data_IF_148891777325
#
_entry.id   IF_148891777325
#
_cell.length_a   1.000
_cell.length_b   1.000
_cell.length_c   1.000
_cell.angle_alpha   90.00
_cell.angle_beta   90.00
_cell.angle_gamma   90.00
#
_symmetry.space_group_name_H-M   'P 1'
#
loop_
_entity.id
_entity.type
_entity.pdbx_description
1 polymer ?
#
# COMPACT_ATOMS: atom_id res chain seq x y z
N UNK A 1 14.85 3.50 -9.54
CA UNK A 1 14.45 3.27 -8.36
C UNK A 1 13.41 2.32 -7.72
N UNK A 2 14.10 1.53 -6.80
CA UNK A 2 13.47 0.82 -6.17
C UNK A 2 12.47 1.25 -5.29
N UNK A 3 10.90 0.62 -5.19
CA UNK A 3 9.55 1.12 -4.11
C UNK A 3 10.12 0.93 -2.91
N UNK A 4 9.84 2.25 -2.11
CA UNK A 4 10.07 2.08 -0.17
C UNK A 4 8.56 1.34 0.19
N UNK A 5 8.97 0.85 1.37
CA UNK A 5 8.29 0.87 2.59
C UNK A 5 7.17 2.19 2.37
N UNK A 6 7.99 3.41 2.81
CA UNK A 6 7.05 4.91 2.94
C UNK A 6 6.45 5.26 1.90
N UNK A 7 6.49 4.53 0.65
CA UNK A 7 5.77 5.00 -0.50
C UNK A 7 4.37 4.52 -0.44
N UNK A 8 4.72 2.78 -0.54
CA UNK A 8 3.95 1.82 0.13
C UNK A 8 2.42 2.30 0.97
N UNK A 9 3.18 2.43 2.32
CA UNK A 9 1.95 3.13 3.02
C UNK A 9 1.42 4.49 2.96
N UNK A 10 1.90 5.29 2.51
CA UNK A 10 1.70 6.48 2.00
C UNK A 10 0.74 6.30 0.63
N UNK A 11 0.69 5.49 -0.22
CA UNK A 11 0.14 5.15 -1.13
C UNK A 11 -1.39 4.74 -1.03
N UNK A 12 -1.36 3.76 0.58
CA UNK A 12 -2.48 3.04 0.65
C UNK A 12 -3.34 3.45 1.49
N UNK A 13 -2.48 4.95 2.25
CA UNK A 13 -3.09 5.75 2.85
C UNK A 13 -3.87 6.75 2.37
N UNK A 14 -3.21 7.12 1.17
CA UNK A 14 -3.90 8.21 0.06
C UNK A 14 -5.53 7.73 -0.71
N UNK A 15 -5.40 6.59 -0.89
CA UNK A 15 -6.70 5.34 -1.01
C UNK A 15 -7.90 4.91 0.05
N UNK A 16 -7.01 4.68 1.09
CA UNK A 16 -7.89 4.89 2.06
C UNK A 16 -8.65 6.11 2.35
N UNK A 17 -7.63 7.38 2.50
CA UNK A 17 -8.53 8.65 2.66
C UNK A 17 -9.74 9.25 1.53
N UNK A 18 -8.97 8.70 0.28
CA UNK A 18 -10.30 8.86 -0.93
C UNK A 18 -11.36 7.78 -0.51
N UNK A 19 -11.93 6.98 0.42
CA UNK A 19 -12.74 5.72 0.33
C UNK A 19 -12.32 4.92 -0.16
N UNK A 20 -11.62 4.83 -0.82
CA UNK A 20 -11.19 3.66 -1.84
C UNK A 20 -10.15 2.80 -1.19
N UNK A 21 -10.87 1.23 -1.25
CA UNK A 21 -9.67 0.32 -0.60
C UNK A 21 -8.74 0.04 -1.62
N UNK A 22 -7.57 -0.15 -0.25
CA UNK A 22 -6.54 -0.11 -0.89
C UNK A 22 -6.09 -1.62 -0.64
N UNK A 23 -6.43 -2.13 -1.97
CA UNK A 23 -5.71 -3.46 -2.36
C UNK A 23 -4.53 -3.33 -3.37
N UNK A 24 -3.66 -4.45 -3.51
CA UNK A 24 -2.41 -4.92 -4.22
C UNK A 24 -2.36 -4.35 -5.46
N UNK A 25 -3.52 -5.13 -6.18
CA UNK A 25 -3.65 -4.21 -7.50
C UNK A 25 -3.65 -2.22 -7.32
N UNK A 26 -4.24 -2.11 -6.68
CA UNK A 26 -4.60 -0.86 -6.40
C UNK A 26 -3.69 0.03 -6.09
N UNK A 27 -2.64 -0.15 -5.13
CA UNK A 27 -1.45 0.22 -4.58
C UNK A 27 -0.80 0.19 -6.09
N UNK A 28 -0.54 -0.85 -6.79
CA UNK A 28 0.67 -0.99 -7.53
C UNK A 28 0.30 -0.45 -8.75
N UNK A 29 -0.85 -0.06 -8.85
CA UNK A 29 -1.33 0.98 -10.17
C UNK A 29 -1.36 2.09 -10.18
N UNK A 30 -1.27 2.50 -8.52
CA UNK A 30 -1.18 4.16 -7.69
C UNK A 30 0.46 4.29 -7.97
N UNK A 31 1.32 3.62 -7.94
CA UNK A 31 2.61 3.80 -7.82
C UNK A 31 3.43 3.55 -9.00
N UNK A 32 2.63 3.11 -10.13
CA UNK A 32 2.85 2.81 -11.47
C UNK A 32 3.84 1.91 -11.52
N UNK A 33 3.96 0.57 -10.73
CA UNK A 33 4.48 -0.38 -10.89
C UNK A 33 4.99 -0.94 -9.66
N UNK A 34 5.97 -1.89 -9.47
CA UNK A 34 6.56 -2.57 -8.58
C UNK A 34 6.46 -4.19 -8.46
N UNK A 35 7.24 -4.83 -7.50
CA UNK A 35 6.95 -5.97 -7.09
C UNK A 35 5.65 -6.31 -6.07
N UNK A 36 5.02 -7.63 -6.62
CA UNK A 36 4.16 -7.26 -5.81
C UNK A 36 4.75 -8.14 -3.84
N UNK A 37 5.60 -8.89 -4.38
CA UNK A 37 6.53 -9.76 -3.75
C UNK A 37 7.05 -8.58 -2.24
N UNK A 38 7.28 -7.23 -2.67
CA UNK A 38 7.62 -6.35 -2.15
C UNK A 38 6.52 -5.75 -1.42
N UNK A 39 5.82 -4.91 -2.36
CA UNK A 39 4.18 -4.80 -1.95
C UNK A 39 3.20 -5.09 -0.86
N UNK A 40 3.22 -6.31 -0.87
CA UNK A 40 2.27 -7.44 -0.09
C UNK A 40 2.37 -7.69 1.35
N UNK A 41 4.18 -7.54 1.66
CA UNK A 41 4.20 -7.79 3.25
C UNK A 41 3.88 -6.33 3.71
N UNK A 42 4.23 -5.45 3.30
CA UNK A 42 4.03 -4.02 3.57
C UNK A 42 2.83 -3.39 3.73
N UNK A 43 1.89 -3.74 2.69
CA UNK A 43 0.17 -2.97 2.84
C UNK A 43 -0.49 -4.33 3.92
N UNK A 44 0.02 -5.33 4.33
CA UNK A 44 -0.60 -6.20 4.97
C UNK A 44 -0.18 -5.72 6.32
N UNK A 45 1.17 -5.30 6.83
CA UNK A 45 1.78 -4.75 7.86
C UNK A 45 0.85 -3.41 8.24
N UNK A 46 0.50 -2.62 7.24
CA UNK A 46 0.02 -1.35 7.13
C UNK A 46 -1.73 -1.98 7.60
N UNK A 47 -1.94 -2.12 7.28
CA UNK A 47 -4.28 -3.24 7.50
C UNK A 47 -3.57 -3.40 8.69
N UNK A 48 -2.96 -4.39 8.98
CA UNK A 48 -3.02 -4.87 10.63
C UNK A 48 -2.88 -3.69 11.72
N UNK A 49 -1.68 -2.67 11.42
CA UNK A 49 -1.46 -1.80 12.02
C UNK A 49 -2.64 -0.59 12.41
N UNK A 50 -3.97 -0.42 11.24
CA UNK A 50 -4.91 -0.07 11.32
C UNK A 50 -6.21 -0.57 11.71
N UNK A 51 -6.30 -1.81 11.61
CA UNK A 51 -7.19 -2.65 12.50
C UNK A 51 -6.95 -3.04 14.02
N UNK A 52 -5.61 -2.60 14.24
CA UNK A 52 -5.52 -2.68 15.43
C UNK A 52 -5.73 -1.34 16.50
N UNK A 53 -6.04 -0.06 16.11
CA UNK A 53 -6.52 0.65 16.47
C UNK A 53 -8.00 1.47 16.25
#
# INVERSE_FOLDING_TARGET
MAITKEQIIETAERLQAKNINPTMAGVREALGGGSFATISPVLRDWKTSKEQR
#
